data_IF_675346212589
#
_entry.id   IF_675346212589
#
_cell.length_a   1.000
_cell.length_b   1.000
_cell.length_c   1.000
_cell.angle_alpha   90.00
_cell.angle_beta   90.00
_cell.angle_gamma   90.00
#
_symmetry.space_group_name_H-M   'P 1'
#
loop_
_entity.id
_entity.type
_entity.pdbx_description
1 polymer ?
#
# COMPACT_ATOMS: atom_id res chain seq x y z
N UNK A 1 -19.78 7.52 13.13
CA UNK A 1 -19.95 7.19 11.83
C UNK A 1 -19.41 6.00 11.68
N UNK A 2 -20.07 5.48 10.91
CA UNK A 2 -19.73 3.96 10.35
C UNK A 2 -18.70 3.92 8.89
N UNK A 3 -17.57 2.87 9.53
CA UNK A 3 -16.80 2.55 7.81
C UNK A 3 -17.57 2.59 6.60
N UNK A 4 -17.60 3.06 5.55
CA UNK A 4 -18.38 3.56 4.63
C UNK A 4 -17.44 2.55 3.68
N UNK A 5 -17.63 1.21 3.45
CA UNK A 5 -16.73 0.17 2.34
C UNK A 5 -17.14 0.91 0.68
N UNK A 6 -16.70 0.08 -0.25
CA UNK A 6 -17.07 -0.20 -1.83
C UNK A 6 -17.81 -1.38 -1.15
N UNK A 7 -19.00 -1.03 -2.43
CA UNK A 7 -19.83 -2.60 -2.28
C UNK A 7 -18.90 -4.00 -3.37
N UNK A 8 -19.43 -4.63 -3.42
CA UNK A 8 -18.73 -5.75 -4.16
C UNK A 8 -18.64 -5.45 -5.59
N UNK A 9 -19.75 -4.73 -5.95
CA UNK A 9 -19.74 -3.83 -7.25
C UNK A 9 -19.05 -3.00 -7.74
N UNK A 10 -18.70 -2.48 -7.01
CA UNK A 10 -18.02 -1.12 -6.69
C UNK A 10 -16.21 -1.65 -6.82
N UNK A 11 -15.77 -2.60 -5.78
CA UNK A 11 -14.17 -3.32 -6.52
C UNK A 11 -14.49 -3.98 -7.41
N UNK A 12 -15.36 -4.83 -8.22
CA UNK A 12 -15.27 -5.75 -9.19
C UNK A 12 -15.13 -4.64 -10.44
N UNK A 13 -15.59 -3.02 -10.44
CA UNK A 13 -15.46 -1.97 -11.40
C UNK A 13 -14.21 -1.97 -11.34
N UNK A 14 -13.22 -1.69 -10.63
CA UNK A 14 -12.38 -1.22 -9.97
C UNK A 14 -11.55 -2.21 -10.82
N UNK A 15 -11.46 -3.18 -10.11
CA UNK A 15 -10.66 -4.95 -10.69
C UNK A 15 -10.36 -4.57 -12.46
N UNK A 16 -12.03 -4.68 -12.84
CA UNK A 16 -11.84 -5.19 -14.43
C UNK A 16 -11.56 -4.12 -14.91
N UNK A 17 -11.65 -2.55 -14.29
CA UNK A 17 -10.68 -1.51 -15.12
C UNK A 17 -9.17 -2.13 -15.11
N UNK A 18 -8.66 -2.08 -14.00
CA UNK A 18 -7.30 -2.35 -13.80
C UNK A 18 -6.62 -3.75 -14.25
N UNK A 19 -7.61 -4.45 -14.42
CA UNK A 19 -7.10 -5.54 -15.18
C UNK A 19 -7.05 -6.12 -16.78
N UNK A 20 -7.94 -5.20 -17.40
CA UNK A 20 -8.11 -5.58 -18.69
C UNK A 20 -8.94 -4.19 -19.10
N UNK A 21 -8.79 -3.11 -19.33
CA UNK A 21 -8.34 -1.79 -19.69
C UNK A 21 -7.30 -0.80 -19.44
N UNK A 22 -7.32 -0.60 -18.25
CA UNK A 22 -5.68 0.03 -18.14
C UNK A 22 -4.47 -0.05 -19.09
N UNK A 23 -3.50 1.15 -19.13
CA UNK A 23 -2.62 0.84 -19.71
C UNK A 23 -1.49 0.31 -19.30
N UNK A 24 -0.70 -0.28 -19.66
CA UNK A 24 0.73 -0.63 -18.74
C UNK A 24 1.68 0.02 -18.21
N UNK A 25 1.54 1.28 -18.12
CA UNK A 25 2.00 2.59 -17.15
C UNK A 25 0.77 2.48 -15.97
N UNK A 26 0.15 1.88 -15.75
CA UNK A 26 -0.94 1.69 -14.32
C UNK A 26 -0.75 0.66 -13.88
N UNK A 27 -1.12 1.02 -12.14
CA UNK A 27 -0.74 -0.23 -11.30
C UNK A 27 -1.76 -1.52 -11.44
N UNK A 28 -1.56 -2.29 -11.19
CA UNK A 28 -2.78 -3.57 -11.37
C UNK A 28 -3.81 -3.13 -10.02
N UNK A 29 -4.87 -3.83 -9.79
CA UNK A 29 -5.78 -3.80 -8.67
C UNK A 29 -5.40 -3.57 -7.72
N UNK A 30 -4.57 -4.96 -7.27
CA UNK A 30 -3.66 -5.34 -6.16
C UNK A 30 -2.87 -4.00 -5.76
N UNK A 31 -1.64 -3.81 -7.03
CA UNK A 31 -0.74 -2.76 -6.62
C UNK A 31 -1.33 -1.39 -5.65
N UNK A 32 -2.72 -1.39 -6.99
CA UNK A 32 -3.46 -0.16 -6.21
C UNK A 32 -3.75 -0.21 -5.15
N UNK A 33 -4.25 -1.14 -4.21
CA UNK A 33 -4.55 -1.26 -2.95
C UNK A 33 -3.28 -1.12 -1.91
N UNK A 34 -2.16 -1.76 -2.23
CA UNK A 34 -0.78 -1.68 -1.91
C UNK A 34 -0.75 -0.41 -1.71
N UNK A 35 -0.45 0.50 -2.73
CA UNK A 35 -0.22 2.02 -3.11
C UNK A 35 -1.53 2.53 -2.15
N UNK A 36 -2.70 2.84 -1.97
CA UNK A 36 -3.92 3.54 -0.99
C UNK A 36 -3.44 3.09 0.16
N UNK A 37 -3.41 1.87 0.46
CA UNK A 37 -2.58 1.69 2.13
C UNK A 37 -1.53 1.93 2.21
N UNK A 38 -0.73 2.19 2.04
CA UNK A 38 0.81 2.92 1.88
C UNK A 38 0.43 4.30 2.36
N UNK A 39 -0.59 5.18 1.51
CA UNK A 39 -0.80 6.13 1.84
C UNK A 39 -1.84 6.35 3.12
N UNK A 40 -2.52 5.68 3.01
CA UNK A 40 -2.93 5.73 4.66
C UNK A 40 -2.59 5.23 5.78
N UNK A 41 -1.27 4.52 6.01
CA UNK A 41 -1.04 4.42 7.09
C UNK A 41 0.47 4.88 7.41
N UNK A 42 0.88 6.07 6.12
CA UNK A 42 2.27 6.60 6.33
C UNK A 42 1.87 8.27 6.71
N UNK A 43 2.93 9.07 6.21
CA UNK A 43 3.00 10.59 6.96
C UNK A 43 1.65 11.42 6.01
N UNK A 44 1.85 12.44 6.72
CA UNK A 44 0.72 13.52 5.75
C UNK A 44 0.02 13.18 5.26
N UNK A 45 -1.07 13.02 4.10
CA UNK A 45 -1.90 12.72 3.30
C UNK A 45 -1.07 13.82 2.30
N UNK A 46 -0.78 13.11 0.95
CA UNK A 46 -0.48 14.15 -0.28
C UNK A 46 -1.70 14.34 -0.51
N UNK A 47 -1.82 15.76 -1.69
CA UNK A 47 -2.98 16.28 -2.82
C UNK A 47 -2.84 14.76 -3.71
N UNK A 48 -4.33 14.57 -4.13
CA UNK A 48 -4.63 13.59 -4.70
C UNK A 48 -4.06 13.62 -6.53
N UNK A 49 -3.58 14.60 -6.72
CA UNK A 49 -3.32 15.46 -8.23
C UNK A 49 -2.07 14.86 -8.01
N UNK A 50 -0.98 14.34 -7.03
CA UNK A 50 0.00 13.85 -6.99
C UNK A 50 0.45 12.57 -7.29
N UNK A 51 -0.45 11.59 -6.34
CA UNK A 51 -0.73 9.83 -6.15
C UNK A 51 -1.93 9.46 -7.28
N UNK A 52 -2.46 10.40 -7.97
CA UNK A 52 -3.18 9.53 -8.59
C UNK A 52 -2.88 9.36 -10.30
N UNK A 53 -1.67 10.06 -10.55
CA UNK A 53 -0.94 9.84 -11.79
C UNK A 53 0.20 8.52 -11.82
N UNK A 54 0.45 8.23 -10.38
CA UNK A 54 1.32 6.82 -9.89
C UNK A 54 0.08 5.19 -10.29
N UNK A 55 -1.29 5.84 -10.02
CA UNK A 55 -2.02 5.11 -10.29
C UNK A 55 -2.66 4.47 -11.49
N UNK A 56 -2.85 5.69 -12.18
CA UNK A 56 -3.62 5.41 -13.87
C UNK A 56 -2.45 5.97 -14.44
N UNK A 57 -1.29 5.90 -14.15
CA UNK A 57 -0.14 6.75 -15.81
C UNK A 57 -0.50 7.73 -16.11
N UNK A 58 -0.01 8.30 -17.11
CA UNK A 58 0.09 9.51 -17.88
C UNK A 58 -1.49 9.66 -18.83
N UNK A 59 -2.18 9.14 -18.70
CA UNK A 59 -3.72 8.94 -19.25
C UNK A 59 -4.50 9.44 -18.70
N UNK A 60 -5.51 9.75 -19.24
CA UNK A 60 -7.02 10.67 -18.65
C UNK A 60 -7.57 9.63 -18.03
N UNK A 61 -7.39 10.14 -16.65
CA UNK A 61 -8.80 9.24 -15.55
C UNK A 61 -9.92 9.57 -15.73
N UNK A 62 -10.42 8.31 -15.75
CA UNK A 62 -12.11 8.67 -15.19
C UNK A 62 -12.42 9.09 -14.12
N UNK A 63 -13.28 9.83 -14.31
CA UNK A 63 -13.23 10.76 -12.85
C UNK A 63 -14.56 10.01 -11.84
N UNK A 64 -15.32 8.78 -11.95
CA UNK A 64 -15.73 8.00 -11.38
C UNK A 64 -15.30 6.67 -10.58
N UNK A 65 -14.05 6.52 -11.28
CA UNK A 65 -13.06 5.37 -10.43
C UNK A 65 -11.91 6.09 -9.89
N UNK A 66 -11.59 7.44 -10.08
CA UNK A 66 -10.98 8.45 -9.35
C UNK A 66 -11.90 8.45 -7.66
N UNK A 67 -13.24 8.67 -7.87
CA UNK A 67 -14.39 8.73 -6.74
C UNK A 67 -14.20 7.49 -5.64
N UNK A 68 -14.20 5.89 -6.43
CA UNK A 68 -14.08 5.11 -5.90
C UNK A 68 -12.88 4.54 -5.24
N UNK A 69 -11.76 4.97 -6.15
CA UNK A 69 -10.39 4.95 -5.42
C UNK A 69 -10.26 6.25 -3.97
N UNK A 70 -10.44 7.08 -4.26
CA UNK A 70 -10.21 7.68 -2.64
C UNK A 70 -11.64 7.41 -1.69
N UNK A 71 -12.80 6.63 -2.17
CA UNK A 71 -13.90 6.50 -1.12
C UNK A 71 -12.70 5.10 -0.39
N UNK A 72 -12.09 4.00 -1.23
CA UNK A 72 -11.51 3.08 -0.94
C UNK A 72 -10.48 3.08 -0.05
N UNK A 73 -9.83 4.39 -0.38
CA UNK A 73 -8.48 5.12 0.18
C UNK A 73 -8.72 5.51 1.85
N UNK A 74 -10.36 6.08 1.50
CA UNK A 74 -10.89 6.53 3.25
C UNK A 74 -10.96 4.86 4.23
N UNK A 75 -11.67 3.95 3.51
CA UNK A 75 -12.13 3.00 4.18
C UNK A 75 -10.86 1.75 4.85
N UNK A 76 -9.79 1.95 4.08
CA UNK A 76 -8.81 1.57 4.59
C UNK A 76 -8.19 2.23 5.46
N UNK A 77 -7.92 3.98 6.11
CA UNK A 77 -7.70 4.31 6.91
C UNK A 77 -8.44 4.02 8.29
N UNK A 78 -9.88 4.22 7.72
CA UNK A 78 -10.67 4.07 8.44
C UNK A 78 -10.64 2.51 9.55
N UNK A 79 -10.24 1.24 8.63
CA UNK A 79 -10.17 0.27 9.06
C UNK A 79 -8.85 0.04 10.08
N UNK A 80 -7.77 1.04 9.16
CA UNK A 80 -6.25 0.89 9.84
C UNK A 80 -6.76 1.68 11.97
N UNK A 81 -7.49 2.41 11.87
CA UNK A 81 -7.87 3.71 12.96
C UNK A 81 -8.63 2.23 13.62
N UNK A 82 -9.48 1.77 13.44
CA UNK A 82 -10.40 0.65 14.59
C UNK A 82 -9.84 -0.19 14.75
N UNK A 83 -8.42 -0.55 14.43
CA UNK A 83 -7.83 -1.95 15.44
C UNK A 83 -8.68 -3.46 14.63
N UNK A 84 -9.10 -3.28 13.23
CA UNK A 84 -9.79 -4.43 12.98
C UNK A 84 -8.71 -5.22 12.03
N UNK A 85 -7.61 -4.69 11.97
CA UNK A 85 -5.94 -5.40 11.08
C UNK A 85 -6.38 -4.81 9.75
N UNK A 86 -5.27 -4.99 9.27
CA UNK A 86 -5.47 -5.61 7.77
C UNK A 86 -5.60 -6.46 7.03
N UNK A 87 -6.69 -6.55 6.54
CA UNK A 87 -6.34 -7.62 5.40
C UNK A 87 -6.19 -7.87 4.28
N UNK A 88 -4.95 -8.22 3.90
CA UNK A 88 -4.76 -7.77 2.23
C UNK A 88 -5.72 -8.49 1.12
N UNK A 89 -6.39 -8.44 0.20
CA UNK A 89 -7.01 -8.73 -0.78
C UNK A 89 -6.27 -9.84 -1.99
N UNK A 90 -5.21 -10.10 -1.12
CA UNK A 90 -4.74 -11.42 -2.02
C UNK A 90 -4.05 -12.65 -0.93
N UNK A 91 -3.65 -13.47 -1.04
CA UNK A 91 -2.80 -14.79 -0.40
C UNK A 91 -0.95 -14.41 0.25
N UNK A 92 -0.70 -14.54 1.35
CA UNK A 92 0.26 -13.91 1.73
C UNK A 92 0.77 -15.44 1.38
N UNK A 93 1.44 -14.99 0.17
CA UNK A 93 2.31 -16.17 -0.89
C UNK A 93 3.56 -15.45 -1.20
N UNK A 94 4.86 -15.62 -0.86
CA UNK A 94 6.17 -15.05 -1.12
C UNK A 94 6.23 -15.39 -2.97
N UNK A 95 5.54 -16.52 -3.41
CA UNK A 95 5.94 -16.69 -4.57
C UNK A 95 4.55 -16.51 -5.68
N UNK A 96 3.75 -15.99 -5.28
CA UNK A 96 2.62 -15.11 -5.64
C UNK A 96 2.62 -13.80 -6.25
N UNK A 97 2.50 -13.66 -7.86
CA UNK A 97 2.37 -12.24 -8.37
C UNK A 97 1.21 -11.53 -7.69
N UNK A 98 0.33 -11.67 -6.97
CA UNK A 98 -0.63 -11.12 -6.23
C UNK A 98 0.01 -10.17 -5.54
N UNK A 99 1.08 -10.68 -4.78
CA UNK A 99 1.67 -10.34 -3.16
C UNK A 99 2.69 -9.34 -4.15
N UNK A 100 3.27 -9.56 -5.10
CA UNK A 100 4.35 -8.86 -5.64
C UNK A 100 3.67 -7.65 -5.72
N UNK A 101 2.49 -7.95 -6.88
CA UNK A 101 1.81 -6.47 -7.13
C UNK A 101 1.57 -5.58 -6.05
N UNK A 102 1.28 -6.50 -4.91
CA UNK A 102 0.87 -5.46 -4.05
C UNK A 102 1.88 -4.92 -2.99
N UNK A 103 3.14 -5.77 -3.12
CA UNK A 103 4.22 -5.05 -2.29
C UNK A 103 5.07 -3.88 -2.97
N UNK A 104 4.81 -3.84 -5.07
CA UNK A 104 5.43 -2.81 -5.53
C UNK A 104 4.42 -1.90 -5.17
N UNK A 105 3.09 -2.01 -5.26
CA UNK A 105 2.51 -0.54 -5.18
C UNK A 105 2.62 0.16 -3.75
N UNK A 106 3.12 -0.84 -2.68
CA UNK A 106 2.82 -0.12 -1.46
C UNK A 106 4.26 0.68 -1.40
N UNK A 107 5.43 -0.24 -1.92
CA UNK A 107 6.65 0.91 -2.15
C UNK A 107 6.87 1.86 -3.08
N UNK A 108 5.98 1.90 -4.26
CA UNK A 108 5.98 2.84 -5.08
C UNK A 108 5.38 3.84 -4.06
N UNK A 109 4.37 4.44 -3.51
CA UNK A 109 3.87 4.95 -2.40
C UNK A 109 4.80 5.48 -1.40
N UNK A 110 5.53 4.81 -0.67
CA UNK A 110 6.48 4.86 0.15
C UNK A 110 8.02 5.56 -0.55
N UNK A 111 8.22 5.51 -1.72
CA UNK A 111 9.34 6.35 -2.43
C UNK A 111 8.62 7.53 -3.37
N UNK A 112 7.29 7.72 -3.49
CA UNK A 112 6.78 9.20 -3.76
C UNK A 112 7.35 10.10 -2.86
N UNK A 113 7.26 9.77 -1.40
CA UNK A 113 7.54 10.75 -0.80
C UNK A 113 8.52 10.25 0.56
N UNK A 114 9.63 9.42 0.07
CA UNK A 114 10.80 9.36 0.67
C UNK A 114 11.20 9.83 1.48
N UNK A 115 11.47 11.34 1.63
CA UNK A 115 11.94 12.54 2.47
C UNK A 115 10.78 12.08 3.60
N UNK A 116 9.55 12.46 3.80
CA UNK A 116 8.58 12.46 4.97
C UNK A 116 8.21 11.28 5.58
N UNK A 117 8.52 9.67 4.64
CA UNK A 117 8.65 8.70 5.33
C UNK A 117 10.23 7.99 6.52
N UNK A 118 10.98 8.66 5.89
CA UNK A 118 12.23 8.53 6.49
C UNK A 118 12.48 9.86 7.72
N UNK A 119 12.07 10.80 7.61
CA UNK A 119 12.20 12.28 8.41
C UNK A 119 12.60 12.15 10.05
N UNK A 120 12.29 11.10 11.11
CA UNK A 120 11.82 10.86 12.29
C UNK A 120 12.86 10.12 12.64
N UNK A 121 12.74 8.42 12.06
CA UNK A 121 12.89 7.60 12.48
C UNK A 121 13.46 6.42 11.16
N UNK A 122 14.39 6.95 10.32
CA UNK A 122 14.67 6.09 9.21
C UNK A 122 14.88 4.60 9.53
N UNK A 123 15.68 4.39 10.42
CA UNK A 123 15.80 2.68 10.52
C UNK A 123 14.84 2.03 10.66
N UNK A 124 14.01 2.54 11.60
CA UNK A 124 12.98 1.65 11.73
C UNK A 124 11.98 1.82 10.95
N UNK A 125 11.59 2.88 9.74
CA UNK A 125 10.88 2.20 8.86
C UNK A 125 11.59 1.27 8.03
N UNK A 126 12.45 1.90 7.76
CA UNK A 126 13.68 0.68 6.77
C UNK A 126 13.05 -0.68 7.13
N UNK A 127 12.97 -1.03 8.76
CA UNK A 127 12.83 -2.30 9.07
C UNK A 127 11.37 -2.23 8.63
N UNK A 128 10.06 -1.87 9.05
CA UNK A 128 8.89 -2.03 8.94
C UNK A 128 8.56 -2.44 7.43
N UNK A 129 9.60 -1.75 6.43
CA UNK A 129 8.96 -1.73 5.08
C UNK A 129 10.11 -2.81 4.32
N UNK A 130 10.21 -3.48 5.24
CA UNK A 130 11.57 -4.54 4.81
C UNK A 130 10.41 -5.36 4.00
N UNK A 131 9.63 -5.95 4.62
CA UNK A 131 8.94 -7.50 3.91
C UNK A 131 8.67 -7.04 2.29
N UNK A 132 7.85 -5.70 2.15
CA UNK A 132 7.19 -5.44 1.08
C UNK A 132 8.18 -4.51 0.44
N UNK A 133 9.62 -4.28 0.35
CA UNK A 133 10.71 -4.01 -0.46
C UNK A 133 11.26 -5.19 -0.95
N UNK A 134 11.44 -6.30 -0.40
CA UNK A 134 11.90 -7.78 -1.08
C UNK A 134 11.31 -8.18 -1.56
N UNK A 135 9.40 -7.99 -1.77
CA UNK A 135 9.15 -8.65 -2.65
C UNK A 135 8.34 -7.45 -3.54
N UNK A 136 8.70 -6.65 -3.52
CA UNK A 136 8.42 -5.57 -4.34
C UNK A 136 9.00 -5.89 -5.64
N UNK A 137 10.43 -6.55 -6.11
CA UNK A 137 10.35 -6.75 -7.23
C UNK A 137 11.25 -5.42 -8.15
N UNK A 138 10.90 -4.20 -7.47
CA UNK A 138 11.54 -2.94 -7.36
C UNK A 138 13.17 -2.47 -7.12
N UNK A 139 13.81 -3.05 -6.68
CA UNK A 139 15.03 -2.95 -6.17
C UNK A 139 16.08 -4.25 -6.32
N UNK A 140 16.96 -4.08 -7.44
CA UNK A 140 17.98 -5.22 -7.89
C UNK A 140 19.37 -5.06 -6.82
N UNK A 141 18.90 -5.77 -6.09
CA UNK A 141 19.67 -6.07 -5.05
C UNK A 141 20.04 -7.29 -3.90
N UNK A 142 21.29 -7.43 -4.31
CA UNK A 142 21.73 -9.16 -3.89
C UNK A 142 21.64 -9.72 -2.28
N UNK A 143 21.15 -8.97 -1.33
CA UNK A 143 20.92 -9.45 0.24
C UNK A 143 19.55 -9.48 -0.08
N UNK A 144 18.71 -8.37 -0.54
CA UNK A 144 17.07 -8.82 -0.81
C UNK A 144 16.93 -9.81 -1.33
N UNK A 145 17.29 -10.16 -2.43
CA UNK A 145 17.22 -11.46 -3.20
C UNK A 145 17.94 -12.98 -2.25
N UNK A 146 18.75 -12.88 -1.77
CA UNK A 146 19.22 -13.88 -0.68
C UNK A 146 17.70 -13.86 0.80
N UNK A 147 17.10 -13.04 0.79
CA UNK A 147 16.22 -13.28 2.00
C UNK A 147 15.25 -13.86 1.50
N UNK A 148 14.60 -13.27 0.10
CA UNK A 148 13.81 -13.59 -1.13
C UNK A 148 13.80 -15.28 -1.48
N UNK A 149 15.14 -15.69 -1.52
CA UNK A 149 15.17 -16.74 -2.15
C UNK A 149 15.19 -18.35 -0.30
N UNK A 150 15.20 -17.41 0.90
CA UNK A 150 15.11 -18.45 1.82
C UNK A 150 14.11 -18.24 2.27
N UNK A 151 13.11 -19.52 1.94
CA UNK A 151 12.12 -19.82 2.10
C UNK A 151 11.31 -19.96 3.53
N UNK A 152 12.30 -19.99 4.42
CA UNK A 152 11.92 -19.77 5.98
C UNK A 152 11.78 -18.24 6.18
N UNK A 153 12.67 -17.68 5.77
CA UNK A 153 12.43 -16.06 6.29
C UNK A 153 11.58 -15.42 5.41
N UNK A 154 11.35 -15.84 3.85
CA UNK A 154 10.58 -14.69 3.00
C UNK A 154 9.22 -15.78 3.77
N UNK A 155 9.02 -16.30 3.60
CA UNK A 155 7.65 -16.68 4.23
C UNK A 155 7.32 -16.34 5.49
N UNK A 156 8.08 -16.28 6.60
CA UNK A 156 7.98 -14.89 7.78
C UNK A 156 7.66 -13.96 7.65
N UNK A 157 8.28 -13.44 6.65
CA UNK A 157 8.01 -12.00 6.19
C UNK A 157 6.94 -11.56 5.37
N UNK A 158 6.42 -12.24 4.78
CA UNK A 158 5.12 -12.57 4.10
C UNK A 158 3.90 -12.45 5.37
N UNK A 159 4.20 -13.19 6.10
CA UNK A 159 3.21 -13.57 7.44
C UNK A 159 2.97 -12.37 8.47
N UNK A 160 4.36 -11.53 8.46
CA UNK A 160 4.04 -10.90 9.51
C UNK A 160 3.41 -9.07 8.32
N UNK A 161 3.50 -9.33 6.88
CA UNK A 161 2.84 -7.91 6.60
C UNK A 161 1.88 -7.07 7.24
N UNK A 162 0.59 -8.01 7.23
CA UNK A 162 -0.55 -7.19 8.06
C UNK A 162 -0.32 -6.15 9.37
N UNK A 163 0.64 -7.38 10.37
CA UNK A 163 1.08 -6.60 11.67
C UNK A 163 2.13 -5.51 11.27
N UNK A 164 2.94 -5.70 10.57
CA UNK A 164 3.97 -4.52 10.19
C UNK A 164 3.03 -3.42 9.80
N UNK A 165 2.24 -3.20 8.88
CA UNK A 165 1.55 -2.12 8.49
C UNK A 165 0.60 -1.64 9.27
N UNK A 166 0.12 -2.45 10.69
CA UNK A 166 -0.57 -1.72 11.94
C UNK A 166 0.39 -0.92 12.88
N UNK A 167 2.09 -1.31 12.87
CA UNK A 167 2.79 -0.88 13.32
C UNK A 167 3.49 0.17 12.43
N UNK A 168 3.20 0.54 11.22
CA UNK A 168 4.12 1.50 10.65
C UNK A 168 2.09 2.55 11.06
N UNK A 169 1.25 2.20 10.81
CA UNK A 169 0.13 3.05 11.46
C UNK A 169 0.24 3.76 12.45
N UNK A 170 0.47 2.98 13.44
CA UNK A 170 0.64 3.30 15.25
C UNK A 170 1.78 4.07 15.20
N UNK A 171 2.91 4.00 13.99
CA UNK A 171 4.40 4.90 14.17
C UNK A 171 3.84 6.27 13.88
N UNK A 172 3.38 6.23 12.43
CA UNK A 172 2.73 7.94 11.82
C UNK A 172 1.60 8.45 12.61
N UNK A 173 0.28 7.93 13.50
CA UNK A 173 -0.76 7.91 13.71
C UNK A 173 -0.94 7.54 15.44
N UNK A 174 -0.20 7.91 16.45
CA UNK A 174 -0.14 7.84 17.99
C UNK A 174 -1.21 8.56 18.53
N UNK A 175 -2.10 7.52 19.16
CA UNK A 175 -3.11 8.12 19.93
C UNK A 175 -2.93 8.90 20.71
N UNK A 176 -2.13 10.02 21.12
CA UNK A 176 -1.81 11.11 21.41
C UNK A 176 -0.92 12.13 20.91
N UNK A 177 -1.25 12.07 20.11
CA UNK A 177 -0.66 13.65 19.11
C UNK A 177 -1.52 14.60 20.03
N UNK A 178 -0.81 15.42 21.17
CA UNK A 178 -1.39 17.16 21.36
C UNK A 178 -1.48 18.08 20.31
N UNK A 179 -3.02 18.60 19.77
CA UNK A 179 -2.85 19.23 19.01
C UNK A 179 -1.93 20.18 19.12
N UNK A 180 -1.25 20.29 17.87
CA UNK A 180 0.02 21.54 18.14
C UNK A 180 -0.46 22.64 18.17
N UNK A 181 0.31 24.15 18.79
CA UNK A 181 -0.42 25.40 19.18
C UNK A 181 -0.44 26.08 17.96
#
# INVERSE_FOLDING_TARGET
>A
MGIVDLTEAELAKLQYFFDQEAGEDCLTFLGTHGFITALSVGPQPLDASIWLPQIFGEEATPADLVMLIQQWQQSVAAHCYHDDGLSLPCPLDPHDDDLMDWCSGFMEAVFLDEDRWHAQQEDLIAELTLPMLVFSGLVEDSELQALQNNRKISRQMAERIPDLVAEIYLHFHPVNASPQP
#
